data_IF_586482432179
#
_entry.id   IF_586482432179
#
_cell.length_a   1.000
_cell.length_b   1.000
_cell.length_c   1.000
_cell.angle_alpha   90.00
_cell.angle_beta   90.00
_cell.angle_gamma   90.00
#
_symmetry.space_group_name_H-M   'P 1'
#
loop_
_entity.id
_entity.type
_entity.pdbx_description
1 polymer ?
#
# COMPACT_ATOMS: atom_id res chain seq x y z
N UNK A 1 -18.51 36.02 38.10
CA UNK A 1 -18.18 34.73 38.18
C UNK A 1 -18.89 33.54 37.59
N UNK A 2 -19.95 33.30 37.60
CA UNK A 2 -20.83 32.63 36.99
C UNK A 2 -21.14 32.73 35.14
N UNK A 3 -20.53 34.35 34.56
CA UNK A 3 -20.69 33.96 33.31
C UNK A 3 -19.57 33.11 32.29
N UNK A 4 -18.49 32.71 33.62
CA UNK A 4 -17.63 31.82 32.75
C UNK A 4 -17.52 30.15 33.15
N UNK A 5 -18.57 29.94 34.28
CA UNK A 5 -18.66 28.68 34.41
C UNK A 5 -19.04 27.99 33.26
N UNK A 6 -19.95 28.25 32.42
CA UNK A 6 -20.87 27.57 31.49
C UNK A 6 -19.93 27.39 29.99
N UNK A 7 -19.29 28.83 29.88
CA UNK A 7 -17.96 28.18 28.83
C UNK A 7 -17.00 27.03 29.15
N UNK A 8 -16.51 27.41 30.19
CA UNK A 8 -15.75 26.10 30.80
C UNK A 8 -16.48 25.01 30.99
N UNK A 9 -17.59 24.65 31.02
CA UNK A 9 -18.05 23.84 31.07
C UNK A 9 -18.53 22.52 29.99
N UNK A 10 -19.15 23.68 28.50
CA UNK A 10 -19.08 23.37 27.36
C UNK A 10 -18.19 23.28 26.54
N UNK A 11 -16.89 23.85 27.24
CA UNK A 11 -15.70 23.32 26.77
C UNK A 11 -14.79 21.60 26.95
N UNK A 12 -15.01 22.02 28.47
CA UNK A 12 -14.54 20.39 29.05
C UNK A 12 -15.63 19.24 28.24
N UNK A 13 -16.91 19.60 27.57
CA UNK A 13 -18.00 18.82 27.34
C UNK A 13 -17.32 18.89 25.69
N UNK A 14 -17.18 19.40 25.39
CA UNK A 14 -16.53 19.17 23.73
C UNK A 14 -15.17 18.68 23.64
N UNK A 15 -14.22 18.58 24.71
CA UNK A 15 -13.06 17.97 24.39
C UNK A 15 -13.25 16.59 25.20
N UNK A 16 -14.01 16.11 26.14
CA UNK A 16 -14.83 14.93 26.20
C UNK A 16 -15.38 14.01 25.17
N UNK A 17 -16.19 14.97 23.92
CA UNK A 17 -16.50 14.25 23.30
C UNK A 17 -15.52 14.01 21.82
N UNK A 18 -14.74 14.94 21.83
CA UNK A 18 -13.31 14.71 20.71
C UNK A 18 -12.74 13.46 21.41
N UNK A 19 -12.48 13.22 22.13
CA UNK A 19 -11.77 12.56 22.75
C UNK A 19 -12.60 11.14 22.79
N UNK A 20 -13.56 11.04 23.21
CA UNK A 20 -14.14 9.77 22.77
C UNK A 20 -14.64 9.36 21.21
N UNK A 21 -14.65 10.53 20.06
CA UNK A 21 -14.86 10.24 18.70
C UNK A 21 -13.30 9.70 18.12
N UNK A 22 -12.50 10.29 19.47
CA UNK A 22 -11.09 9.93 18.52
C UNK A 22 -10.39 7.99 19.22
N UNK A 23 -11.37 7.52 20.20
CA UNK A 23 -11.33 6.55 20.90
C UNK A 23 -11.61 5.64 19.88
N UNK A 24 -13.17 5.88 19.21
CA UNK A 24 -13.93 5.19 18.32
C UNK A 24 -12.96 4.99 17.13
N UNK A 25 -12.89 6.64 16.67
CA UNK A 25 -12.11 6.60 15.25
C UNK A 25 -10.93 5.44 15.76
N UNK A 26 -10.05 5.11 16.69
CA UNK A 26 -8.77 4.47 16.96
C UNK A 26 -9.23 2.80 16.66
N UNK A 27 -10.15 2.33 17.33
CA UNK A 27 -10.84 1.03 17.85
C UNK A 27 -11.65 0.42 16.14
N UNK A 28 -12.51 1.50 15.48
CA UNK A 28 -12.95 0.68 14.32
C UNK A 28 -11.91 1.34 13.12
N UNK A 29 -10.62 1.66 13.12
CA UNK A 29 -9.78 1.65 12.28
C UNK A 29 -8.52 0.38 12.50
N UNK A 30 -8.91 -0.15 13.70
CA UNK A 30 -7.63 -1.58 14.02
C UNK A 30 -8.79 -2.28 13.52
N UNK A 31 -10.04 -2.34 13.79
CA UNK A 31 -10.75 -3.75 13.28
C UNK A 31 -10.91 -3.55 12.29
N UNK A 32 -10.89 -2.74 11.14
CA UNK A 32 -11.28 -2.54 10.23
C UNK A 32 -10.00 -3.12 9.02
N UNK A 33 -8.49 -2.59 10.05
CA UNK A 33 -7.03 -3.36 9.54
C UNK A 33 -6.81 -4.98 9.90
N UNK A 34 -7.37 -5.25 10.75
CA UNK A 34 -7.46 -6.41 11.47
C UNK A 34 -8.32 -7.52 10.15
N UNK A 35 -9.51 -7.10 10.09
CA UNK A 35 -10.48 -7.82 9.05
C UNK A 35 -9.59 -8.15 7.93
N UNK A 36 -9.14 -7.31 7.21
CA UNK A 36 -9.14 -7.07 5.77
C UNK A 36 -7.49 -7.23 5.81
N UNK A 37 -6.46 -7.41 6.76
CA UNK A 37 -5.32 -7.95 6.49
C UNK A 37 -5.03 -9.01 7.32
N UNK A 38 -5.80 -9.41 8.39
CA UNK A 38 -5.24 -10.80 9.63
C UNK A 38 -6.37 -11.91 8.88
N UNK A 39 -7.73 -11.29 8.91
CA UNK A 39 -8.94 -12.24 8.26
C UNK A 39 -8.64 -12.55 7.31
N UNK A 40 -8.21 -11.78 6.35
CA UNK A 40 -8.63 -11.31 4.40
C UNK A 40 -9.94 -11.48 4.22
N UNK A 41 -10.60 -10.83 5.36
CA UNK A 41 -12.75 -11.12 4.32
C UNK A 41 -12.81 -9.60 3.41
N UNK A 42 -12.60 -9.56 2.88
CA UNK A 42 -12.46 -8.35 1.56
C UNK A 42 -14.09 -8.43 2.10
N UNK A 43 -15.09 -8.86 2.20
CA UNK A 43 -16.63 -8.73 1.44
C UNK A 43 -17.21 -8.06 2.44
N UNK A 44 -16.49 -8.85 3.85
CA UNK A 44 -16.91 -8.40 5.51
C UNK A 44 -16.59 -6.83 5.42
N UNK A 45 -15.35 -6.75 4.86
CA UNK A 45 -14.48 -5.18 5.28
C UNK A 45 -15.23 -4.29 4.42
N UNK A 46 -15.64 -4.42 2.96
CA UNK A 46 -16.27 -3.71 1.82
C UNK A 46 -18.30 -3.26 2.07
N UNK A 47 -18.41 -4.26 3.20
CA UNK A 47 -19.59 -4.16 3.31
C UNK A 47 -20.03 -3.41 4.50
N UNK A 48 -19.00 -3.70 5.74
CA UNK A 48 -18.85 -2.57 7.13
C UNK A 48 -18.35 -1.38 6.83
N UNK A 49 -17.60 -0.86 5.79
CA UNK A 49 -17.65 0.79 5.12
C UNK A 49 -19.05 0.99 4.63
N UNK A 50 -19.83 0.65 4.20
CA UNK A 50 -21.42 0.75 3.61
C UNK A 50 -21.96 1.52 4.70
N UNK A 51 -21.55 1.55 6.16
CA UNK A 51 -22.50 1.58 7.24
C UNK A 51 -22.50 3.09 7.29
N UNK A 52 -23.18 4.36 7.24
CA UNK A 52 -23.18 5.21 6.89
C UNK A 52 -22.62 6.28 8.56
N UNK A 53 -22.92 5.27 9.42
CA UNK A 53 -22.75 5.74 11.09
C UNK A 53 -20.59 5.88 10.38
N UNK A 54 -19.97 5.67 9.85
CA UNK A 54 -18.50 5.93 9.71
C UNK A 54 -18.30 7.43 9.04
N UNK A 55 -19.38 7.60 8.52
CA UNK A 55 -19.07 9.62 8.04
C UNK A 55 -18.88 10.27 9.13
N UNK A 56 -19.98 9.81 10.40
CA UNK A 56 -19.42 10.23 11.40
C UNK A 56 -18.21 10.86 11.93
N UNK A 57 -16.96 9.51 11.46
CA UNK A 57 -15.84 9.38 12.26
C UNK A 57 -15.23 9.63 11.16
N UNK A 58 -15.18 9.46 9.79
CA UNK A 58 -13.87 9.40 8.49
C UNK A 58 -14.61 10.44 7.50
N UNK A 59 -13.68 11.56 7.15
CA UNK A 59 -14.03 11.68 5.74
C UNK A 59 -14.25 11.25 4.70
N UNK A 60 -15.15 11.70 3.77
CA UNK A 60 -15.08 11.27 2.25
C UNK A 60 -14.11 10.80 2.04
N UNK A 61 -13.05 11.27 1.77
CA UNK A 61 -12.01 10.74 1.35
C UNK A 61 -10.99 9.67 2.36
N UNK A 62 -11.36 9.46 3.65
CA UNK A 62 -10.56 8.65 3.98
C UNK A 62 -11.58 7.61 3.55
N UNK A 63 -13.02 7.21 3.20
CA UNK A 63 -13.36 6.13 3.11
C UNK A 63 -13.10 5.40 2.18
N UNK A 64 -13.02 7.00 1.09
CA UNK A 64 -12.53 5.60 -0.63
C UNK A 64 -11.25 5.50 -0.49
N UNK A 65 -10.69 5.68 0.77
CA UNK A 65 -9.33 5.21 0.45
C UNK A 65 -9.18 4.16 1.21
N UNK A 66 -9.85 4.04 2.55
CA UNK A 66 -10.37 2.44 2.82
C UNK A 66 -11.13 1.39 1.68
N UNK A 67 -12.14 2.02 1.30
CA UNK A 67 -12.60 1.51 -0.24
C UNK A 67 -11.48 0.59 -1.26
N UNK A 68 -10.49 1.87 -1.49
CA UNK A 68 -9.53 1.78 -2.44
C UNK A 68 -8.92 0.37 -1.87
N UNK A 69 -8.12 0.43 -0.60
CA UNK A 69 -7.89 -0.93 -0.24
C UNK A 69 -8.14 -2.06 0.44
N UNK A 70 -9.81 -2.02 0.30
CA UNK A 70 -10.36 -3.43 0.44
C UNK A 70 -10.21 -3.98 -1.60
N UNK A 71 -10.15 -3.13 -2.15
CA UNK A 71 -10.73 -3.04 -3.55
C UNK A 71 -9.54 -3.63 -4.22
N UNK A 72 -8.21 -3.70 -4.12
CA UNK A 72 -6.74 -3.48 -4.57
C UNK A 72 -6.18 -4.87 -4.10
N UNK A 73 -6.77 -5.50 -2.48
CA UNK A 73 -6.81 -7.07 -2.26
C UNK A 73 -7.68 -7.78 -2.74
N UNK A 74 -8.81 -7.57 -3.07
CA UNK A 74 -10.20 -8.53 -3.74
C UNK A 74 -9.63 -8.02 -5.28
N UNK A 75 -8.77 -7.43 -5.85
CA UNK A 75 -9.30 -7.46 -7.37
C UNK A 75 -10.31 -6.76 -8.45
N UNK A 76 -11.34 -6.36 -7.83
CA UNK A 76 -12.10 -5.99 -8.63
C UNK A 76 -11.81 -4.63 -9.12
N UNK A 77 -11.16 -4.65 -10.74
CA UNK A 77 -10.62 -3.58 -11.68
C UNK A 77 -11.65 -2.30 -11.72
N UNK A 78 -12.60 -2.75 -12.00
CA UNK A 78 -13.81 -2.09 -12.09
C UNK A 78 -13.72 -0.46 -11.09
N UNK A 79 -14.17 -1.47 -10.17
CA UNK A 79 -14.15 -0.35 -8.87
C UNK A 79 -13.42 0.07 -8.63
N UNK A 80 -12.16 -0.24 -8.90
CA UNK A 80 -11.04 0.59 -8.52
C UNK A 80 -10.54 1.44 -8.97
N UNK A 81 -10.66 1.33 -10.59
CA UNK A 81 -11.14 2.55 -11.78
C UNK A 81 -11.80 3.98 -10.82
N UNK A 82 -13.16 3.25 -10.78
CA UNK A 82 -14.38 4.38 -10.34
C UNK A 82 -13.90 5.04 -9.11
N UNK A 83 -12.94 4.10 -7.95
CA UNK A 83 -12.79 4.99 -6.73
C UNK A 83 -12.09 5.59 -6.71
N UNK A 84 -10.53 5.54 -8.14
CA UNK A 84 -9.32 6.37 -7.77
C UNK A 84 -9.86 7.57 -8.85
N UNK A 85 -11.24 7.68 -9.91
CA UNK A 85 -11.88 8.61 -10.30
C UNK A 85 -12.04 9.76 -9.52
N UNK A 86 -12.78 8.88 -8.60
CA UNK A 86 -13.71 9.30 -7.52
C UNK A 86 -12.76 10.80 -6.58
N UNK A 87 -11.60 9.99 -6.04
CA UNK A 87 -10.43 10.43 -5.30
C UNK A 87 -9.84 11.40 -5.74
N UNK A 88 -9.43 11.83 -7.68
CA UNK A 88 -8.93 12.41 -7.99
C UNK A 88 -9.15 13.92 -8.09
N UNK A 89 -11.10 13.86 -8.16
CA UNK A 89 -11.91 14.62 -8.02
C UNK A 89 -12.01 15.16 -6.70
N UNK A 90 -11.40 15.14 -5.83
CA UNK A 90 -11.24 15.24 -3.87
C UNK A 90 -10.33 15.89 -3.63
N UNK A 91 -10.18 17.20 -2.95
CA UNK A 91 -9.11 18.32 -2.22
C UNK A 91 -8.76 17.18 -0.49
N UNK A 92 -7.42 16.73 -1.18
CA UNK A 92 -6.77 15.28 -0.33
C UNK A 92 -6.07 16.72 0.58
N UNK A 93 -5.49 16.19 1.65
CA UNK A 93 -4.40 16.38 2.69
C UNK A 93 -2.72 16.15 1.39
N UNK A 94 -1.83 16.39 1.90
CA UNK A 94 -0.61 16.37 1.04
C UNK A 94 -0.27 15.06 1.59
N UNK A 95 -0.73 14.29 2.80
CA UNK A 95 -0.58 12.79 3.54
C UNK A 95 -1.83 12.09 2.49
N UNK A 96 -3.18 11.98 2.74
CA UNK A 96 -3.91 11.40 1.72
C UNK A 96 -3.35 11.22 -0.09
N UNK A 97 -2.81 12.47 -0.49
CA UNK A 97 -2.54 12.56 -2.10
C UNK A 97 -1.43 11.31 -1.78
N UNK A 98 -0.49 11.55 -0.86
CA UNK A 98 0.90 10.36 -1.18
C UNK A 98 -0.06 9.43 -0.93
N UNK A 99 -0.54 9.28 -0.01
CA UNK A 99 -0.98 7.70 0.00
C UNK A 99 -1.81 7.31 -1.03
N UNK A 100 -2.72 8.02 -1.49
CA UNK A 100 -3.55 7.47 -2.89
C UNK A 100 -2.61 7.51 -4.03
N UNK A 101 -1.36 8.19 -4.56
CA UNK A 101 -0.67 8.51 -5.31
C UNK A 101 0.51 6.98 -5.41
N UNK A 102 0.72 6.54 -4.38
CA UNK A 102 1.79 5.30 -4.10
C UNK A 102 0.88 4.20 -3.86
N UNK A 103 -0.97 4.14 -3.91
CA UNK A 103 -1.48 3.07 -4.14
C UNK A 103 -2.07 2.94 -5.62
N UNK A 104 -2.45 4.30 -6.06
CA UNK A 104 -2.08 4.05 -7.97
C UNK A 104 -0.92 3.38 -8.52
N UNK A 105 0.27 3.81 -7.57
CA UNK A 105 1.66 3.45 -8.68
C UNK A 105 1.43 2.00 -8.05
N UNK A 106 0.99 1.46 -7.34
CA UNK A 106 1.25 -0.01 -6.72
C UNK A 106 0.32 -0.48 -8.32
N UNK A 107 -1.18 -0.36 -7.94
CA UNK A 107 -1.96 -0.61 -9.13
C UNK A 107 -1.60 -0.93 -10.82
N UNK A 108 -0.79 0.76 -10.94
CA UNK A 108 -0.63 0.33 -12.17
C UNK A 108 0.63 -0.27 -12.60
N UNK A 109 1.38 -0.69 -12.24
CA UNK A 109 2.42 -1.00 -12.31
C UNK A 109 1.91 -2.85 -12.11
N UNK A 110 1.44 -3.43 -11.53
CA UNK A 110 0.58 -4.26 -11.52
C UNK A 110 -0.52 -4.85 -13.06
N UNK A 111 -0.79 -4.00 -13.40
CA UNK A 111 -1.66 -3.74 -14.34
C UNK A 111 -1.02 -3.41 -15.73
N UNK A 112 0.33 -3.33 -15.73
CA UNK A 112 1.03 -2.84 -16.75
C UNK A 112 0.74 -1.04 -17.31
N UNK A 113 0.28 -0.48 -16.56
CA UNK A 113 -0.19 0.65 -17.16
C UNK A 113 1.09 1.88 -17.09
N UNK A 114 1.89 1.85 -17.75
CA UNK A 114 3.04 2.35 -17.95
C UNK A 114 2.71 3.96 -17.71
N UNK A 115 2.15 4.34 -18.42
CA UNK A 115 2.05 5.90 -18.44
C UNK A 115 1.37 6.51 -16.43
N UNK A 116 0.17 5.76 -16.67
CA UNK A 116 -0.70 5.98 -15.53
C UNK A 116 0.39 5.82 -14.52
N UNK A 117 1.30 5.39 -13.92
CA UNK A 117 1.97 4.73 -13.34
C UNK A 117 3.26 5.56 -13.22
N UNK A 118 3.72 6.27 -14.21
CA UNK A 118 4.80 6.81 -14.53
C UNK A 118 4.15 8.58 -13.79
N UNK A 119 2.60 8.54 -14.44
CA UNK A 119 2.08 10.24 -13.64
C UNK A 119 1.84 10.14 -11.67
N UNK A 120 1.69 8.98 -11.37
CA UNK A 120 1.59 8.56 -10.16
C UNK A 120 3.14 8.76 -9.69
N UNK A 121 3.70 8.08 -9.75
CA UNK A 121 5.53 8.72 -9.43
C UNK A 121 5.72 9.88 -9.43
N UNK A 122 5.77 10.95 -10.58
CA UNK A 122 6.20 12.12 -10.71
C UNK A 122 5.40 12.63 -9.87
N UNK A 123 4.27 12.33 -9.07
CA UNK A 123 3.71 13.53 -8.21
C UNK A 123 4.01 13.12 -6.90
N UNK A 124 4.52 11.78 -6.75
CA UNK A 124 5.30 11.41 -5.38
C UNK A 124 6.31 12.30 -5.38
N UNK A 125 7.08 11.93 -6.38
CA UNK A 125 8.63 12.83 -6.73
C UNK A 125 8.00 14.69 -5.96
N UNK A 126 7.07 15.16 -6.91
CA UNK A 126 7.24 16.30 -6.40
C UNK A 126 6.57 16.54 -4.91
N UNK A 127 5.86 15.67 -4.23
CA UNK A 127 5.51 15.49 -2.76
C UNK A 127 6.46 15.51 -1.94
N UNK A 128 7.40 14.51 -2.51
CA UNK A 128 9.02 14.35 -1.44
C UNK A 128 10.06 14.93 -1.67
N UNK A 129 10.17 15.81 -2.88
CA UNK A 129 11.16 16.71 -3.39
C UNK A 129 12.32 17.37 -2.02
N UNK A 130 11.57 18.01 -1.38
CA UNK A 130 12.19 19.31 -0.07
C UNK A 130 11.74 17.82 0.86
N UNK A 131 11.73 16.95 1.04
CA UNK A 131 11.29 16.27 2.67
C UNK A 131 12.71 15.94 2.66
N UNK A 132 13.79 16.31 4.00
CA UNK A 132 14.84 15.95 4.84
C UNK A 132 14.76 14.83 5.44
N UNK A 133 13.34 14.16 6.03
CA UNK A 133 13.23 13.48 6.23
C UNK A 133 13.77 12.02 5.45
N UNK A 134 14.62 10.91 6.25
CA UNK A 134 15.07 9.55 6.35
C UNK A 134 13.78 8.85 5.93
N UNK A 135 12.47 8.97 6.49
CA UNK A 135 11.61 7.65 5.85
C UNK A 135 10.72 8.07 4.74
N UNK A 136 11.01 9.43 4.56
CA UNK A 136 10.19 9.64 3.16
C UNK A 136 11.37 9.45 1.83
N UNK A 137 12.41 9.99 2.47
CA UNK A 137 13.23 9.52 1.19
C UNK A 137 13.67 7.81 1.01
N UNK A 138 13.83 7.29 1.91
CA UNK A 138 13.46 5.52 1.69
C UNK A 138 12.29 5.46 1.30
N UNK A 139 10.48 5.97 1.31
CA UNK A 139 9.45 5.50 0.71
C UNK A 139 9.83 6.00 -0.49
N UNK A 140 10.27 7.31 -1.12
CA UNK A 140 10.56 7.54 -2.34
C UNK A 140 11.18 6.56 -3.22
N UNK A 141 12.24 5.98 -2.37
CA UNK A 141 13.35 5.20 -3.05
C UNK A 141 12.60 3.83 -3.39
N UNK A 142 11.64 3.80 -2.45
CA UNK A 142 10.85 2.55 -2.48
C UNK A 142 9.93 2.53 -3.56
N UNK A 143 9.15 3.39 -3.84
CA UNK A 143 8.59 3.89 -4.82
C UNK A 143 8.77 3.90 -6.64
N UNK A 144 10.49 4.66 -6.36
CA UNK A 144 11.03 4.53 -7.58
C UNK A 144 11.88 2.93 -7.91
N UNK A 145 11.81 2.05 -6.93
CA UNK A 145 11.86 0.56 -7.25
C UNK A 145 10.84 -0.34 -7.62
N UNK A 146 9.91 -0.06 -7.23
CA UNK A 146 8.93 -0.45 -7.31
C UNK A 146 8.64 -0.36 -9.25
N UNK A 147 8.64 1.22 -9.61
CA UNK A 147 8.43 1.22 -10.80
C UNK A 147 9.71 0.88 -12.07
N UNK A 148 10.82 0.95 -11.73
CA UNK A 148 11.72 0.20 -11.88
C UNK A 148 11.64 -1.24 -12.76
N UNK A 149 11.52 -1.95 -11.81
CA UNK A 149 11.37 -3.51 -11.86
C UNK A 149 10.28 -3.70 -12.50
N UNK A 150 8.50 -3.36 -12.44
CA UNK A 150 7.39 -3.67 -12.91
C UNK A 150 7.43 -3.03 -14.16
N UNK A 151 7.57 -1.83 -14.72
CA UNK A 151 7.39 -1.36 -15.86
C UNK A 151 8.77 -1.28 -16.15
N UNK A 152 9.69 -0.68 -15.92
CA UNK A 152 11.11 -0.71 -16.98
C UNK A 152 11.64 -2.04 -17.07
N UNK A 153 11.58 -3.16 -16.16
CA UNK A 153 12.41 -4.24 -16.36
C UNK A 153 13.86 -3.91 -15.95
N UNK A 154 13.92 -3.36 -15.64
CA UNK A 154 15.50 -2.30 -15.23
C UNK A 154 15.98 -3.34 -14.48
N UNK A 155 16.75 -4.60 -15.49
CA UNK A 155 17.57 -5.65 -14.80
C UNK A 155 19.06 -5.25 -14.23
N UNK A 156 19.41 -3.94 -14.47
CA UNK A 156 21.13 -3.48 -14.15
C UNK A 156 20.86 -3.04 -12.57
N UNK A 157 19.56 -3.05 -12.14
CA UNK A 157 19.17 -3.34 -10.26
C UNK A 157 19.84 -4.69 -9.24
N UNK A 158 20.35 -5.42 -10.32
CA UNK A 158 20.20 -7.13 -9.49
C UNK A 158 21.28 -7.03 -9.00
N UNK A 159 22.72 -6.27 -9.00
CA UNK A 159 23.84 -6.46 -8.05
C UNK A 159 23.27 -5.98 -6.87
N UNK A 160 23.03 -4.78 -7.34
CA UNK A 160 22.08 -3.49 -5.85
C UNK A 160 21.36 -4.52 -4.82
N UNK A 161 20.56 -5.10 -5.80
CA UNK A 161 19.57 -6.17 -4.83
C UNK A 161 19.93 -6.85 -4.11
N UNK A 162 21.13 -7.91 -5.07
CA UNK A 162 21.52 -9.14 -4.49
C UNK A 162 22.50 -8.48 -3.31
N UNK A 163 23.38 -7.73 -3.40
CA UNK A 163 23.90 -7.25 -2.23
C UNK A 163 22.99 -6.68 -0.61
N UNK A 164 21.97 -5.93 -1.08
CA UNK A 164 21.35 -5.42 -0.30
C UNK A 164 20.48 -6.78 0.72
N UNK A 165 19.95 -8.05 0.19
CA UNK A 165 19.16 -8.70 0.21
C UNK A 165 20.29 -9.54 1.32
N UNK A 166 21.80 -9.91 1.81
CA UNK A 166 22.57 -10.47 2.43
C UNK A 166 22.51 -10.43 3.25
N UNK A 167 21.90 -8.85 3.89
CA UNK A 167 21.63 -8.17 5.44
C UNK A 167 20.20 -7.99 5.59
N UNK A 168 19.11 -8.35 4.75
CA UNK A 168 18.13 -8.24 5.01
C UNK A 168 17.93 -9.80 6.09
N UNK A 169 16.39 -9.72 6.56
CA UNK A 169 15.58 -10.86 7.61
C UNK A 169 14.10 -10.85 7.26
N UNK A 170 13.61 -11.46 7.60
CA UNK A 170 12.42 -12.12 7.45
C UNK A 170 11.44 -11.56 5.94
N UNK A 171 10.38 -10.76 6.46
CA UNK A 171 9.47 -10.84 5.00
C UNK A 171 10.09 -9.44 4.08
N UNK A 172 10.93 -8.64 4.82
CA UNK A 172 12.09 -7.79 3.82
C UNK A 172 12.62 -8.92 2.47
N UNK A 173 13.36 -9.49 3.39
CA UNK A 173 13.99 -10.17 2.95
C UNK A 173 13.42 -10.99 1.56
N UNK A 174 12.87 -11.54 2.28
CA UNK A 174 11.39 -12.26 1.29
C UNK A 174 10.92 -11.75 -0.40
N UNK A 175 10.54 -10.41 0.31
CA UNK A 175 10.07 -9.08 -0.72
C UNK A 175 11.39 -9.35 -1.68
N UNK A 176 12.87 -8.71 -1.54
CA UNK A 176 13.51 -8.56 -2.05
C UNK A 176 14.33 -9.59 -2.85
N UNK A 177 14.24 -11.35 -2.95
CA UNK A 177 14.37 -12.24 -3.51
C UNK A 177 13.25 -12.46 -4.47
N UNK A 178 12.51 -11.97 -3.94
CA UNK A 178 11.04 -11.84 -4.74
C UNK A 178 11.40 -11.39 -5.97
N UNK A 179 11.83 -9.92 -5.70
CA UNK A 179 12.02 -9.25 -6.86
C UNK A 179 13.34 -9.01 -7.60
N UNK A 180 14.13 -9.92 -7.05
CA UNK A 180 15.35 -10.47 -7.97
C UNK A 180 14.87 -11.72 -9.05
N UNK A 181 14.23 -12.77 -8.50
CA UNK A 181 13.37 -13.64 -9.46
C UNK A 181 12.82 -13.33 -10.33
N UNK A 182 12.04 -11.93 -10.28
CA UNK A 182 11.24 -11.29 -11.68
C UNK A 182 12.13 -10.66 -11.97
N UNK A 183 13.31 -9.94 -12.12
CA UNK A 183 14.39 -9.43 -12.76
C UNK A 183 14.66 -10.52 -13.57
N UNK A 184 15.31 -11.42 -12.66
CA UNK A 184 15.98 -12.82 -13.10
C UNK A 184 15.04 -13.46 -15.02
N UNK A 185 13.91 -13.19 -14.59
CA UNK A 185 12.98 -13.73 -15.63
C UNK A 185 13.39 -12.68 -16.39
N UNK A 186 12.77 -11.51 -16.34
CA UNK A 186 13.04 -10.60 -17.47
C UNK A 186 14.42 -10.23 -17.92
N UNK A 187 15.50 -10.84 -17.51
CA UNK A 187 16.98 -11.47 -18.61
C UNK A 187 17.23 -12.86 -19.14
N UNK A 188 15.89 -13.53 -18.93
CA UNK A 188 15.80 -14.50 -19.39
C UNK A 188 16.72 -15.76 -18.98
N UNK A 189 16.71 -15.66 -17.60
CA UNK A 189 17.64 -16.57 -16.67
C UNK A 189 16.19 -17.21 -15.71
N UNK A 190 15.35 -17.90 -16.23
CA UNK A 190 14.41 -18.49 -15.55
C UNK A 190 14.98 -20.10 -14.58
N UNK A 191 15.98 -20.36 -15.10
CA UNK A 191 16.68 -21.26 -13.58
C UNK A 191 17.02 -20.36 -12.64
N UNK A 192 17.86 -19.20 -12.62
CA UNK A 192 18.41 -18.09 -11.49
C UNK A 192 17.19 -17.78 -10.84
N UNK A 193 15.97 -17.60 -11.73
CA UNK A 193 14.80 -16.86 -11.22
C UNK A 193 14.39 -17.94 -10.19
N UNK A 194 14.02 -18.83 -10.22
CA UNK A 194 12.94 -20.30 -9.34
C UNK A 194 14.24 -20.56 -8.29
N UNK A 195 15.59 -20.60 -8.50
CA UNK A 195 16.58 -20.90 -7.47
C UNK A 195 16.34 -19.77 -6.24
N UNK A 196 16.18 -18.71 -6.83
CA UNK A 196 16.08 -17.26 -5.73
C UNK A 196 14.19 -17.23 -5.39
N UNK A 197 13.67 -17.80 -6.06
CA UNK A 197 12.43 -18.21 -5.41
C UNK A 197 12.27 -18.98 -4.34
N UNK A 198 12.89 -20.17 -4.51
CA UNK A 198 13.03 -21.34 -3.80
C UNK A 198 14.22 -20.78 -2.51
N UNK A 199 15.18 -19.92 -2.58
CA UNK A 199 15.70 -19.28 -1.48
C UNK A 199 14.47 -18.44 -0.49
N UNK A 200 13.65 -17.71 -1.12
CA UNK A 200 12.54 -16.90 -0.72
C UNK A 200 11.55 -17.77 -0.11
N UNK A 201 11.46 -18.78 -0.34
CA UNK A 201 10.41 -19.45 0.44
C UNK A 201 11.05 -20.69 1.54
N UNK A 202 12.23 -20.79 1.19
CA UNK A 202 13.32 -21.15 2.80
C UNK A 202 13.27 -20.12 4.00
N UNK A 203 13.12 -19.04 3.19
CA UNK A 203 12.94 -18.05 4.57
C UNK A 203 11.94 -17.72 5.23
N UNK A 204 11.58 -18.55 6.20
CA UNK A 204 10.26 -18.37 6.85
C UNK A 204 9.71 -17.51 7.49
N UNK A 205 8.94 -16.66 6.57
CA UNK A 205 7.96 -15.06 6.82
C UNK A 205 6.81 -15.85 6.83
N UNK A 206 5.97 -14.59 7.49
CA UNK A 206 4.62 -15.46 7.26
C UNK A 206 4.35 -14.06 6.45
N UNK A 207 3.97 -13.98 5.42
CA UNK A 207 4.44 -12.70 4.42
C UNK A 207 3.18 -12.96 3.22
N UNK A 208 2.13 -12.41 2.92
CA UNK A 208 1.32 -12.36 1.38
C UNK A 208 2.19 -12.88 0.42
N UNK A 209 3.32 -12.47 0.07
CA UNK A 209 4.28 -12.69 -0.69
C UNK A 209 4.20 -14.15 -0.55
N UNK A 210 4.40 -15.31 0.54
CA UNK A 210 4.49 -17.02 0.32
C UNK A 210 3.84 -17.64 -0.86
N UNK A 211 2.34 -17.20 -0.98
CA UNK A 211 1.49 -17.85 -1.95
C UNK A 211 1.38 -17.30 -3.15
N UNK A 212 2.13 -15.87 -3.60
CA UNK A 212 2.49 -15.62 -4.82
C UNK A 212 3.98 -16.29 -5.23
N UNK A 213 4.80 -16.65 -4.23
CA UNK A 213 6.12 -17.58 -4.50
C UNK A 213 5.66 -18.82 -5.11
N UNK A 214 4.98 -19.46 -4.29
CA UNK A 214 4.38 -20.72 -3.96
C UNK A 214 3.74 -21.08 -5.96
N UNK A 215 3.31 -20.06 -6.07
CA UNK A 215 2.93 -20.05 -7.39
C UNK A 215 3.49 -19.78 -8.45
N UNK A 216 4.68 -18.52 -8.31
CA UNK A 216 5.96 -18.34 -9.30
C UNK A 216 6.62 -19.85 -9.36
N UNK A 217 7.04 -20.25 -8.33
CA UNK A 217 7.80 -21.47 -8.83
C UNK A 217 6.90 -22.53 -9.83
N UNK A 218 5.74 -22.67 -9.90
CA UNK A 218 4.42 -23.14 -10.58
C UNK A 218 4.48 -22.94 -12.18
N UNK A 219 4.27 -22.22 -12.01
CA UNK A 219 4.16 -20.94 -13.74
C UNK A 219 4.68 -19.66 -13.00
N UNK A 220 5.96 -19.70 -14.04
CA UNK A 220 6.81 -18.62 -13.86
C UNK A 220 6.04 -18.03 -14.85
N UNK A 221 5.31 -17.74 -15.61
CA UNK A 221 4.40 -16.53 -16.24
C UNK A 221 3.63 -15.63 -14.98
N UNK A 222 3.54 -15.92 -14.09
CA UNK A 222 3.35 -15.07 -12.78
C UNK A 222 4.03 -14.00 -12.38
N UNK A 223 5.49 -14.50 -12.44
CA UNK A 223 6.56 -13.01 -12.64
C UNK A 223 6.44 -12.26 -13.70
N UNK A 224 5.58 -12.35 -14.63
CA UNK A 224 5.15 -11.14 -15.65
C UNK A 224 4.00 -10.33 -14.89
N UNK A 225 3.44 -10.85 -14.37
CA UNK A 225 2.34 -9.95 -14.04
C UNK A 225 1.98 -9.71 -12.30
N UNK A 226 2.68 -10.43 -11.03
CA UNK A 226 2.50 -9.94 -9.97
C UNK A 226 4.09 -9.57 -9.32
#
# INVERSE_FOLDING_TARGET
MIKYIYPILLLAFVWGLLRVLRQLRRQTSNQLEEILYIQNDVELYLKLLMNPRLGFLYRKSTLLIFRLNGLLIGGNHRDILSTIQQLDGLVLTQGERLEVEGKKLSYYCETQRAKEAKESLDKIETLLAKSKSSRRRFLLEECRLIYAIYIRRDTTLLPGLQKEVETQVGARRTLTLYRIAKLQHFSDDDKSAIETLLKAKSNRSTSVWDSIIDLAIQDPSILDRK
#
